data_IF_248035157398
#
_entry.id   IF_248035157398
#
_cell.length_a   1.000
_cell.length_b   1.000
_cell.length_c   1.000
_cell.angle_alpha   90.00
_cell.angle_beta   90.00
_cell.angle_gamma   90.00
#
_symmetry.space_group_name_H-M   'P 1'
#
loop_
_entity.id
_entity.type
_entity.pdbx_description
1 polymer ?
#
# COMPACT_ATOMS: atom_id res chain seq x y z
N UNK A 1 4.25 7.30 -15.29
CA UNK A 1 5.45 7.14 -15.29
C UNK A 1 5.64 5.52 -14.02
N UNK A 2 5.47 5.91 -12.86
CA UNK A 2 5.58 5.52 -11.59
C UNK A 2 4.96 3.93 -11.95
N UNK A 3 3.56 3.91 -12.62
CA UNK A 3 2.53 3.01 -12.97
C UNK A 3 2.68 1.99 -14.20
N UNK A 4 3.63 2.45 -14.79
CA UNK A 4 4.29 2.07 -16.56
C UNK A 4 5.59 1.11 -16.07
N UNK A 5 6.11 1.06 -14.80
CA UNK A 5 7.30 -0.15 -14.56
C UNK A 5 8.43 0.82 -15.45
N UNK A 6 8.44 2.31 -15.85
CA UNK A 6 9.60 2.85 -16.20
C UNK A 6 10.45 3.52 -15.20
N UNK A 7 11.53 3.44 -15.12
CA UNK A 7 12.88 4.37 -14.39
C UNK A 7 12.98 5.56 -14.24
N UNK A 8 12.45 6.50 -13.27
CA UNK A 8 12.18 7.88 -13.12
C UNK A 8 13.30 8.89 -13.04
N UNK A 9 14.09 9.13 -14.69
CA UNK A 9 15.34 9.83 -14.51
C UNK A 9 15.09 11.08 -15.20
N UNK A 10 16.14 12.12 -15.04
CA UNK A 10 15.92 13.60 -15.10
C UNK A 10 15.41 13.39 -17.13
N UNK A 11 16.16 12.66 -17.57
CA UNK A 11 16.05 12.51 -19.22
C UNK A 11 14.37 12.11 -19.29
N UNK A 12 14.18 11.20 -18.82
CA UNK A 12 12.58 10.89 -18.74
C UNK A 12 11.66 11.79 -18.28
N UNK A 13 11.99 12.37 -17.16
CA UNK A 13 11.22 13.26 -16.81
C UNK A 13 11.08 14.58 -17.99
N UNK A 14 12.10 15.12 -18.06
CA UNK A 14 12.31 16.02 -19.38
C UNK A 14 11.25 16.29 -20.72
N UNK A 15 11.57 14.48 -21.19
CA UNK A 15 10.97 13.97 -22.23
C UNK A 15 9.40 13.81 -22.40
N UNK A 16 9.14 13.53 -21.29
CA UNK A 16 7.55 13.36 -20.69
C UNK A 16 6.78 14.75 -20.72
N UNK A 17 7.23 15.73 -20.05
CA UNK A 17 7.16 17.33 -20.23
C UNK A 17 6.97 18.10 -21.54
N UNK A 18 7.61 17.45 -22.22
CA UNK A 18 7.82 18.05 -23.69
C UNK A 18 6.68 17.44 -24.28
N UNK A 19 6.91 15.92 -24.65
CA UNK A 19 5.62 15.44 -25.34
C UNK A 19 4.45 16.24 -24.65
N UNK A 20 3.82 16.79 -23.03
CA UNK A 20 2.44 17.17 -22.90
C UNK A 20 2.96 18.75 -22.86
N UNK A 21 3.43 19.02 -23.61
CA UNK A 21 4.03 21.03 -23.70
C UNK A 21 3.81 21.29 -22.54
N UNK A 22 4.15 20.94 -21.55
CA UNK A 22 4.55 21.28 -20.19
C UNK A 22 5.61 22.05 -19.44
N UNK A 23 6.72 21.76 -20.61
CA UNK A 23 8.09 21.88 -19.98
C UNK A 23 8.12 23.78 -19.93
N UNK A 24 8.04 24.24 -20.68
CA UNK A 24 8.04 25.82 -20.90
C UNK A 24 7.33 26.38 -19.45
N UNK A 25 6.18 25.88 -19.53
CA UNK A 25 5.29 26.30 -18.11
C UNK A 25 6.54 26.19 -16.55
N UNK A 26 6.69 24.64 -16.82
CA UNK A 26 7.78 24.34 -15.60
C UNK A 26 9.07 25.09 -15.59
N UNK A 27 9.41 26.05 -16.40
CA UNK A 27 10.66 26.88 -16.35
C UNK A 27 11.94 26.22 -17.20
N UNK A 28 11.33 25.11 -18.21
CA UNK A 28 11.98 24.53 -18.99
C UNK A 28 12.82 23.25 -18.28
N UNK A 29 14.10 23.12 -19.00
CA UNK A 29 15.28 21.98 -18.74
C UNK A 29 15.78 21.81 -17.40
N UNK A 30 16.29 23.67 -17.38
CA UNK A 30 17.31 24.09 -16.26
C UNK A 30 16.63 24.01 -14.95
N UNK A 31 15.32 24.40 -15.14
CA UNK A 31 14.76 24.27 -13.89
C UNK A 31 14.62 22.81 -13.52
N UNK A 32 14.31 22.03 -14.36
CA UNK A 32 14.23 20.55 -13.50
C UNK A 32 15.74 19.66 -13.26
N UNK A 33 16.89 20.04 -14.04
CA UNK A 33 18.22 20.44 -13.75
C UNK A 33 18.54 20.38 -12.18
N UNK A 34 18.37 21.74 -11.62
CA UNK A 34 18.36 22.34 -10.64
C UNK A 34 17.10 21.86 -9.66
N UNK A 35 15.98 20.83 -9.74
CA UNK A 35 15.62 20.60 -8.77
C UNK A 35 16.73 19.18 -8.38
N UNK A 36 17.39 18.37 -9.44
CA UNK A 36 18.16 17.06 -8.80
C UNK A 36 19.21 17.74 -7.54
N UNK A 37 19.81 19.30 -7.59
CA UNK A 37 20.83 19.52 -6.97
C UNK A 37 20.50 19.83 -5.84
N UNK A 38 19.09 20.10 -5.49
CA UNK A 38 18.90 20.20 -4.47
C UNK A 38 18.33 18.90 -3.21
N UNK A 39 19.25 18.20 -3.46
CA UNK A 39 18.81 17.06 -2.98
C UNK A 39 19.57 16.83 -1.18
N UNK A 40 17.95 16.77 -0.05
CA UNK A 40 18.28 16.63 1.02
C UNK A 40 18.57 15.38 1.40
N UNK A 41 19.31 15.10 2.74
CA UNK A 41 19.85 13.48 2.75
C UNK A 41 18.76 12.34 3.10
N UNK A 42 18.62 11.18 2.28
CA UNK A 42 17.55 10.61 2.05
C UNK A 42 16.60 10.12 3.82
N UNK A 43 17.45 10.46 4.49
CA UNK A 43 17.47 9.87 5.76
C UNK A 43 16.03 10.68 6.29
N UNK A 44 15.95 12.26 5.67
CA UNK A 44 14.80 13.13 6.39
C UNK A 44 13.80 12.74 5.41
N UNK A 45 13.69 12.72 4.02
CA UNK A 45 12.58 12.92 3.30
C UNK A 45 11.44 12.14 3.54
N UNK A 46 11.06 11.37 4.20
CA UNK A 46 9.85 11.05 4.92
C UNK A 46 9.18 12.39 5.68
N UNK A 47 10.44 12.82 6.79
CA UNK A 47 9.98 13.95 7.17
C UNK A 47 9.14 15.32 6.52
N UNK A 48 10.04 15.88 5.66
CA UNK A 48 9.79 16.47 4.59
C UNK A 48 8.50 16.48 3.79
N UNK A 49 8.25 15.10 3.25
CA UNK A 49 7.15 14.54 2.72
C UNK A 49 5.65 15.18 3.94
N UNK A 50 5.77 14.81 5.06
CA UNK A 50 4.77 14.95 5.71
C UNK A 50 4.89 16.34 6.18
N UNK A 51 5.71 17.36 6.45
CA UNK A 51 5.48 18.28 6.32
C UNK A 51 4.80 19.54 4.93
N UNK A 52 5.18 19.12 4.10
CA UNK A 52 4.46 19.62 3.21
C UNK A 52 3.15 18.90 2.87
N UNK A 53 2.64 17.65 3.11
CA UNK A 53 1.24 17.16 3.35
C UNK A 53 0.53 18.02 4.58
N UNK A 54 0.98 18.34 5.78
CA UNK A 54 0.23 18.82 6.40
C UNK A 54 -0.03 20.67 6.37
N UNK A 55 1.18 21.02 5.55
CA UNK A 55 1.01 22.72 5.12
C UNK A 55 -0.04 22.91 4.09
N UNK A 56 -0.03 21.47 2.84
CA UNK A 56 -1.37 21.91 1.93
C UNK A 56 -2.46 21.44 2.62
N UNK A 57 -2.18 20.37 3.75
CA UNK A 57 -4.12 20.33 4.15
C UNK A 57 -4.52 21.31 5.05
N UNK A 58 -3.28 22.11 5.94
CA UNK A 58 -3.61 23.59 6.49
C UNK A 58 -4.18 24.75 5.50
N UNK A 59 -3.78 24.86 4.30
CA UNK A 59 -4.01 25.91 3.23
C UNK A 59 -5.65 25.20 2.49
N UNK A 60 -5.83 23.98 2.53
CA UNK A 60 -7.06 23.87 2.23
C UNK A 60 -8.32 23.75 3.18
N UNK A 61 -8.29 23.37 4.38
CA UNK A 61 -9.05 23.76 5.71
C UNK A 61 -8.78 25.04 5.75
N UNK A 62 -8.61 26.32 5.45
CA UNK A 62 -8.18 27.53 5.43
C UNK A 62 -9.07 28.30 4.59
N UNK A 63 -9.15 27.43 3.03
CA UNK A 63 -10.14 28.11 1.59
C UNK A 63 -11.17 27.21 2.24
N UNK A 64 -11.76 26.54 2.82
CA UNK A 64 -13.14 25.56 2.77
C UNK A 64 -13.65 26.42 4.25
N UNK A 65 -12.79 27.01 5.19
CA UNK A 65 -13.41 27.71 6.07
C UNK A 65 -13.55 29.10 5.49
N UNK A 66 -13.15 29.51 5.14
CA UNK A 66 -13.58 30.94 3.99
C UNK A 66 -14.64 30.69 3.60
N UNK A 67 -14.39 29.81 2.56
CA UNK A 67 -15.71 29.92 2.15
C UNK A 67 -17.11 29.61 2.98
N UNK A 68 -17.03 29.02 4.08
CA UNK A 68 -18.10 28.78 4.82
C UNK A 68 -18.38 29.92 5.62
N UNK A 69 -17.38 30.90 6.20
CA UNK A 69 -17.91 31.66 6.47
C UNK A 69 -18.50 32.81 5.50
N UNK A 70 -17.69 33.17 3.94
CA UNK A 70 -18.60 33.96 2.93
C UNK A 70 -20.11 33.42 2.75
N UNK A 71 -20.46 32.19 2.70
CA UNK A 71 -22.22 31.64 3.11
C UNK A 71 -22.58 32.11 4.06
N UNK A 72 -22.29 32.15 5.54
CA UNK A 72 -22.89 32.42 6.55
C UNK A 72 -23.11 34.03 6.67
N UNK A 73 -22.22 34.96 6.08
CA UNK A 73 -22.02 36.55 5.96
C UNK A 73 -23.46 36.69 4.63
N UNK A 74 -23.29 35.88 3.83
CA UNK A 74 -23.82 36.11 2.49
C UNK A 74 -25.52 35.87 3.06
N UNK A 75 -26.38 34.88 4.07
CA UNK A 75 -27.52 34.92 4.48
C UNK A 75 -28.09 33.59 3.80
N UNK A 76 -27.11 32.72 3.12
CA UNK A 76 -27.48 31.95 2.57
C UNK A 76 -28.37 30.65 3.40
N UNK A 77 -29.40 29.77 3.33
CA UNK A 77 -29.75 28.48 3.56
C UNK A 77 -29.00 28.06 4.61
N UNK A 78 -29.81 26.98 5.82
CA UNK A 78 -28.81 26.61 6.98
C UNK A 78 -28.44 24.86 6.29
N UNK A 79 -29.26 24.66 5.64
CA UNK A 79 -29.45 23.68 4.44
C UNK A 79 -27.81 23.52 3.68
N UNK A 80 -27.69 25.06 2.79
CA UNK A 80 -26.42 24.95 1.98
C UNK A 80 -25.12 24.59 3.01
N UNK A 81 -25.26 25.72 4.06
CA UNK A 81 -24.32 26.03 5.19
C UNK A 81 -23.91 24.41 5.50
N UNK A 82 -24.60 23.47 6.33
CA UNK A 82 -24.61 22.64 7.09
C UNK A 82 -23.74 21.39 5.37
N UNK A 83 -24.75 21.37 4.12
CA UNK A 83 -24.17 20.88 3.02
C UNK A 83 -22.41 20.52 2.67
N UNK A 84 -22.05 22.19 2.79
CA UNK A 84 -21.04 22.58 2.50
C UNK A 84 -19.66 22.15 3.79
N UNK A 85 -20.36 22.35 4.95
CA UNK A 85 -19.10 21.71 6.31
C UNK A 85 -19.10 20.07 5.87
N UNK A 86 -20.45 19.37 5.62
CA UNK A 86 -20.47 17.83 5.51
C UNK A 86 -19.37 17.78 4.43
N UNK A 87 -19.50 18.41 3.09
CA UNK A 87 -18.21 18.24 1.93
C UNK A 87 -16.44 18.28 2.37
N UNK A 88 -17.16 19.78 3.06
CA UNK A 88 -15.28 19.90 3.43
C UNK A 88 -14.82 18.87 4.45
N UNK A 89 -15.62 18.37 5.63
CA UNK A 89 -15.06 17.61 6.56
C UNK A 89 -15.11 15.78 5.86
N UNK A 90 -15.45 15.20 4.77
CA UNK A 90 -15.42 14.02 4.17
C UNK A 90 -14.09 14.18 3.27
N UNK A 91 -13.92 15.43 2.68
CA UNK A 91 -12.80 16.07 1.72
C UNK A 91 -11.66 15.85 3.01
N UNK A 92 -11.68 16.13 4.02
CA UNK A 92 -10.36 16.52 5.04
C UNK A 92 -10.41 14.90 5.74
N UNK A 93 -11.42 14.25 6.16
CA UNK A 93 -11.31 12.90 6.30
C UNK A 93 -10.87 11.91 5.40
N UNK A 94 -11.13 11.62 4.11
CA UNK A 94 -10.51 11.03 2.96
C UNK A 94 -8.56 11.56 3.27
N UNK A 95 -8.10 12.42 3.12
CA UNK A 95 -6.78 12.82 3.07
C UNK A 95 -6.57 12.37 4.32
N UNK A 96 -7.23 12.17 5.81
CA UNK A 96 -6.55 11.78 7.16
C UNK A 96 -6.53 10.35 6.96
N UNK A 97 -7.46 9.71 6.36
CA UNK A 97 -8.15 8.37 6.50
C UNK A 97 -7.24 7.80 4.82
N UNK A 98 -5.98 8.21 4.07
CA UNK A 98 -5.79 7.77 2.88
C UNK A 98 -4.85 6.33 2.87
N UNK A 99 -4.57 6.05 4.45
CA UNK A 99 -4.09 4.48 4.61
C UNK A 99 -4.88 3.70 5.31
N UNK A 100 -6.37 4.22 5.62
CA UNK A 100 -6.94 3.66 6.23
C UNK A 100 -8.45 3.66 5.34
N UNK A 101 -8.89 2.94 4.09
CA UNK A 101 -10.25 3.24 3.61
C UNK A 101 -10.80 2.27 5.02
N UNK A 102 -11.84 2.99 5.52
CA UNK A 102 -12.88 2.46 6.49
C UNK A 102 -13.82 2.03 5.49
N UNK A 103 -13.94 0.86 5.31
CA UNK A 103 -15.35 0.56 4.39
C UNK A 103 -16.14 0.45 5.40
N UNK A 104 -17.61 0.79 4.82
CA UNK A 104 -19.14 0.75 5.53
C UNK A 104 -19.14 -0.29 6.61
N UNK A 105 -19.48 -0.88 7.70
CA UNK A 105 -19.77 -2.18 8.52
C UNK A 105 -20.95 -2.90 7.38
N UNK A 106 -21.35 -2.47 6.49
CA UNK A 106 -22.22 -2.97 5.32
C UNK A 106 -21.19 -3.22 4.54
N UNK A 107 -20.24 -2.96 4.41
CA UNK A 107 -19.28 -4.02 2.97
C UNK A 107 -18.64 -4.58 3.72
N UNK A 108 -18.08 -4.51 5.04
CA UNK A 108 -17.37 -5.30 5.85
C UNK A 108 -18.56 -6.94 5.99
N UNK A 109 -19.89 -6.46 6.13
CA UNK A 109 -20.50 -7.92 6.21
C UNK A 109 -21.05 -8.75 4.95
N UNK A 110 -20.92 -7.84 3.98
CA UNK A 110 -21.09 -8.88 2.95
C UNK A 110 -19.63 -9.37 2.08
N UNK A 111 -18.48 -8.95 2.18
CA UNK A 111 -17.21 -9.33 2.13
C UNK A 111 -17.31 -10.62 3.02
N UNK A 112 -17.59 -10.53 4.42
CA UNK A 112 -17.70 -11.66 5.75
C UNK A 112 -18.49 -12.91 4.94
N UNK A 113 -20.01 -12.46 4.36
CA UNK A 113 -20.86 -13.36 3.91
C UNK A 113 -20.07 -14.03 2.97
N UNK A 114 -19.52 -13.35 1.70
CA UNK A 114 -18.95 -13.98 0.70
C UNK A 114 -17.83 -14.80 0.98
N UNK A 115 -16.93 -15.34 1.83
CA UNK A 115 -15.95 -15.77 2.56
C UNK A 115 -16.08 -16.66 3.00
N UNK A 116 -17.77 -16.85 3.34
CA UNK A 116 -18.66 -17.81 4.77
C UNK A 116 -18.79 -19.14 3.40
N UNK A 117 -19.48 -18.24 2.59
CA UNK A 117 -20.58 -18.99 1.27
C UNK A 117 -19.17 -19.68 0.48
N UNK A 118 -18.12 -19.09 0.57
CA UNK A 118 -17.13 -19.87 -0.72
C UNK A 118 -16.12 -20.62 0.05
N UNK A 119 -16.30 -20.59 1.41
CA UNK A 119 -15.68 -22.05 2.57
C UNK A 119 -16.65 -23.12 2.06
N UNK A 120 -18.09 -22.72 2.42
CA UNK A 120 -19.18 -23.57 2.56
C UNK A 120 -18.80 -24.42 1.31
N UNK A 121 -18.38 -23.70 0.38
CA UNK A 121 -18.31 -24.72 -1.22
C UNK A 121 -17.10 -24.95 -1.56
N UNK A 122 -16.01 -24.94 -0.66
CA UNK A 122 -14.69 -25.45 -1.11
C UNK A 122 -14.72 -27.15 -0.32
N UNK A 123 -15.06 -26.56 1.06
CA UNK A 123 -15.46 -27.93 1.69
C UNK A 123 -16.48 -29.23 0.83
N UNK A 124 -17.28 -28.80 0.09
CA UNK A 124 -18.17 -29.53 -0.36
C UNK A 124 -17.30 -30.18 -1.71
N UNK A 125 -16.86 -29.75 -2.22
CA UNK A 125 -15.92 -29.58 -4.19
C UNK A 125 -14.34 -30.13 -3.44
N UNK A 126 -14.13 -30.23 -1.96
CA UNK A 126 -12.62 -30.98 -1.34
C UNK A 126 -11.58 -29.85 -2.43
N UNK A 127 -11.72 -28.77 -2.69
CA UNK A 127 -10.83 -27.76 -2.92
C UNK A 127 -10.39 -26.88 -2.02
N UNK A 128 -9.23 -26.44 -2.23
CA UNK A 128 -8.67 -25.47 -1.33
C UNK A 128 -8.61 -23.54 -1.63
N UNK A 129 -9.39 -23.08 -0.46
CA UNK A 129 -9.18 -21.42 -1.31
C UNK A 129 -8.47 -21.01 -0.95
N UNK A 130 -7.28 -20.89 -0.06
CA UNK A 130 -5.76 -20.62 -0.01
C UNK A 130 -4.69 -21.34 -1.57
N UNK A 131 -3.52 -20.88 -0.83
CA UNK A 131 -2.61 -21.12 -1.71
C UNK A 131 -2.19 -23.03 -0.76
N UNK A 132 -2.41 -23.99 -1.45
CA UNK A 132 -2.17 -25.12 -1.05
C UNK A 132 -0.90 -25.15 -0.34
N UNK A 133 -0.79 -26.03 0.70
CA UNK A 133 0.31 -26.75 1.60
C UNK A 133 0.86 -27.44 1.35
N UNK A 134 0.54 -28.70 0.19
CA UNK A 134 0.93 -29.93 -0.40
C UNK A 134 1.00 -31.15 0.75
N UNK A 135 0.28 -30.75 1.81
CA UNK A 135 -0.18 -31.43 3.19
C UNK A 135 -1.42 -31.83 2.81
N UNK A 136 -2.29 -32.77 2.24
CA UNK A 136 -3.60 -32.90 2.33
C UNK A 136 -4.16 -33.08 3.81
N UNK A 137 -3.54 -33.77 4.77
CA UNK A 137 -4.25 -33.22 6.23
C UNK A 137 -4.21 -31.73 7.07
N UNK A 138 -3.07 -30.67 6.26
CA UNK A 138 -3.24 -29.33 6.81
C UNK A 138 -3.51 -28.73 5.72
N UNK A 139 -4.04 -28.95 4.88
CA UNK A 139 -5.22 -28.29 3.78
C UNK A 139 -6.32 -28.71 4.20
N UNK A 140 -6.95 -29.98 4.62
CA UNK A 140 -7.80 -30.13 5.51
C UNK A 140 -8.46 -28.83 6.57
N UNK A 141 -7.06 -29.05 7.43
CA UNK A 141 -7.70 -28.36 8.73
C UNK A 141 -7.41 -26.73 8.53
N UNK A 142 -6.61 -25.77 7.52
CA UNK A 142 -6.52 -24.83 6.96
C UNK A 142 -7.25 -23.81 6.09
N UNK A 143 -7.18 -25.15 5.01
CA UNK A 143 -8.07 -24.75 3.92
C UNK A 143 -7.19 -23.73 2.78
N UNK A 144 -5.51 -24.52 3.29
CA UNK A 144 -4.50 -23.84 2.66
C UNK A 144 -3.79 -22.50 2.94
N UNK A 145 -3.29 -21.98 2.41
CA UNK A 145 -2.33 -20.81 3.63
C UNK A 145 -3.32 -19.48 2.74
N UNK A 146 -4.28 -18.84 3.91
CA UNK A 146 -5.13 -17.63 3.49
C UNK A 146 -4.34 -16.34 3.65
N UNK A 147 -4.70 -15.60 2.62
CA UNK A 147 -4.34 -14.11 2.55
C UNK A 147 -4.02 -13.27 3.80
N UNK A 148 -3.18 -12.48 4.29
CA UNK A 148 -3.32 -11.85 5.84
C UNK A 148 -2.89 -12.60 6.96
N UNK A 149 -2.47 -13.33 6.80
CA UNK A 149 -1.99 -14.78 7.86
C UNK A 149 -0.92 -14.68 7.66
N UNK A 150 -0.02 -14.52 8.96
CA UNK A 150 1.60 -14.50 9.29
C UNK A 150 1.47 -15.90 9.97
N UNK A 151 2.16 -17.33 9.26
CA UNK A 151 2.41 -18.27 9.44
C UNK A 151 3.86 -18.84 10.18
N UNK A 152 3.87 -19.29 11.67
CA UNK A 152 5.89 -19.55 12.01
C UNK A 152 5.65 -20.74 12.21
N UNK A 153 6.74 -21.10 11.34
CA UNK A 153 7.54 -22.40 11.50
C UNK A 153 8.17 -22.54 12.05
N UNK A 154 8.13 -22.71 13.11
CA UNK A 154 9.16 -23.34 14.41
C UNK A 154 9.54 -24.91 14.55
N UNK A 155 10.90 -25.07 15.30
CA UNK A 155 11.56 -25.71 15.40
C UNK A 155 13.10 -26.30 15.62
N UNK A 156 13.95 -26.98 15.87
CA UNK A 156 15.01 -26.79 16.16
C UNK A 156 16.05 -27.22 15.02
N UNK A 157 17.83 -26.54 15.35
CA UNK A 157 18.22 -26.33 14.43
C UNK A 157 18.46 -28.13 14.24
N UNK A 158 18.54 -28.14 12.27
CA UNK A 158 19.07 -29.59 11.68
C UNK A 158 17.14 -30.09 11.56
N UNK A 159 16.50 -29.57 12.20
CA UNK A 159 14.52 -30.51 12.04
C UNK A 159 14.16 -29.77 10.62
N UNK A 160 15.09 -29.51 9.22
CA UNK A 160 14.28 -29.44 8.07
C UNK A 160 13.19 -28.25 7.86
N UNK A 161 13.42 -27.36 8.57
CA UNK A 161 12.45 -26.47 8.64
C UNK A 161 12.73 -25.70 7.09
N UNK A 162 13.54 -25.48 6.68
CA UNK A 162 14.12 -24.89 5.31
C UNK A 162 13.75 -25.51 4.44
N UNK A 163 14.42 -27.04 4.31
CA UNK A 163 13.31 -27.49 3.11
C UNK A 163 12.25 -27.89 3.18
N UNK A 164 11.02 -27.62 4.15
CA UNK A 164 9.78 -27.72 4.06
C UNK A 164 9.42 -26.45 3.37
N UNK A 165 10.05 -25.30 4.00
CA UNK A 165 9.18 -24.29 3.66
C UNK A 165 9.53 -23.95 2.09
N UNK A 166 10.74 -24.26 1.82
CA UNK A 166 11.39 -23.83 0.57
C UNK A 166 10.52 -24.98 -0.61
N UNK A 167 10.91 -26.58 -0.40
CA UNK A 167 10.40 -27.48 -1.17
C UNK A 167 9.20 -27.86 -1.41
N UNK A 168 8.29 -27.59 -0.18
CA UNK A 168 6.81 -28.39 -0.21
C UNK A 168 6.20 -26.99 0.08
N UNK A 169 6.11 -26.17 0.61
CA UNK A 169 4.96 -24.93 0.41
C UNK A 169 5.42 -23.79 -0.72
N UNK A 170 6.80 -23.76 -0.85
CA UNK A 170 7.31 -22.49 -2.39
C UNK A 170 6.62 -23.54 -3.51
N UNK A 171 7.16 -24.63 -3.68
CA UNK A 171 7.15 -25.48 -5.04
C UNK A 171 5.26 -25.28 -5.39
N UNK A 172 4.55 -25.96 -4.28
CA UNK A 172 2.94 -25.83 -4.16
C UNK A 172 2.62 -24.72 -4.59
N UNK A 173 2.90 -23.64 -4.10
CA UNK A 173 2.45 -22.23 -4.37
C UNK A 173 2.59 -21.94 -5.75
N UNK A 174 3.99 -22.25 -6.48
CA UNK A 174 4.58 -22.35 -7.70
C UNK A 174 3.29 -23.15 -8.69
N UNK A 175 2.89 -24.51 -8.25
CA UNK A 175 2.24 -25.07 -8.74
C UNK A 175 0.75 -24.17 -8.92
N UNK A 176 0.32 -23.70 -7.96
CA UNK A 176 -0.67 -23.10 -7.67
C UNK A 176 -0.62 -21.59 -8.65
N UNK A 177 0.12 -21.18 -9.19
CA UNK A 177 0.18 -20.22 -10.09
C UNK A 177 0.53 -18.90 -9.21
N UNK A 178 1.39 -19.45 -8.37
CA UNK A 178 1.58 -17.69 -7.25
C UNK A 178 2.94 -17.71 -7.46
N UNK A 179 3.72 -16.54 -7.20
CA UNK A 179 4.73 -15.37 -7.45
C UNK A 179 5.10 -15.90 -5.79
N UNK A 180 6.47 -16.86 -5.67
CA UNK A 180 7.00 -16.99 -4.36
C UNK A 180 8.63 -16.05 -4.29
N UNK A 181 8.20 -15.55 -3.01
CA UNK A 181 9.84 -14.84 -2.65
C UNK A 181 10.15 -15.02 -1.86
N UNK A 182 11.67 -16.07 -1.46
CA UNK A 182 12.21 -16.48 -0.45
C UNK A 182 13.70 -15.58 -0.02
N UNK A 183 13.18 -15.29 1.23
CA UNK A 183 14.54 -14.51 1.84
C UNK A 183 15.23 -15.03 2.95
N UNK A 184 16.22 -15.46 3.40
CA UNK A 184 17.31 -16.06 3.88
C UNK A 184 18.62 -15.16 4.63
N UNK A 185 17.86 -14.77 5.70
CA UNK A 185 19.10 -14.23 6.92
C UNK A 185 19.59 -15.72 7.81
N UNK A 186 20.96 -15.62 7.27
CA UNK A 186 22.42 -15.93 7.69
C UNK A 186 23.07 -15.12 8.31
N UNK A 187 23.22 -15.37 9.63
CA UNK A 187 24.14 -14.45 10.43
C UNK A 187 25.40 -14.95 10.20
N UNK A 188 26.36 -13.96 9.27
CA UNK A 188 27.75 -14.47 9.40
C UNK A 188 28.68 -13.93 10.44
N UNK A 189 29.07 -15.53 10.58
CA UNK A 189 30.34 -15.35 11.64
C UNK A 189 31.72 -14.39 10.83
N UNK A 190 31.59 -13.41 11.73
CA UNK A 190 33.09 -13.13 11.16
C UNK A 190 34.53 -13.35 12.62
N UNK A 191 34.86 -14.86 11.90
CA UNK A 191 36.39 -15.15 12.15
C UNK A 191 37.28 -14.61 11.82
N UNK A 192 37.44 -13.37 13.37
CA UNK A 192 38.48 -12.89 13.20
C UNK A 192 39.07 -12.79 14.56
N UNK A 193 39.70 -14.04 14.76
CA UNK A 193 40.86 -14.26 16.09
C UNK A 193 41.33 -15.44 15.92
N UNK A 194 43.04 -15.20 15.14
CA UNK A 194 43.87 -15.76 15.34
C UNK A 194 45.03 -15.61 14.57
N UNK A 195 46.19 -14.90 14.95
CA UNK A 195 47.54 -14.34 14.59
C UNK A 195 47.79 -13.71 15.55
#
# INVERSE_FOLDING_TARGET
MVKNGKTIDLLSVTETLMRKGLLNQVGGTVYVSKLTDYLFPYANLKQHVLCLAEMSLKRKLLIETAQLERLIYEGEDLEIVTNQLHKSQKEVDQILTRNQKGMSTSEVLKLSLDLLAQRTFADKSNSVIGVPTGLNSLDRLTNGWQKSNLIILAGRPGMGKTAVALNLFGLEALRAGCDVLSTRLKCQQHNSWIG
#
